data_IF_358793234207
#
_entry.id   IF_358793234207
#
_cell.length_a   1.000
_cell.length_b   1.000
_cell.length_c   1.000
_cell.angle_alpha   90.00
_cell.angle_beta   90.00
_cell.angle_gamma   90.00
#
_symmetry.space_group_name_H-M   'P 1'
#
loop_
_entity.id
_entity.type
_entity.pdbx_description
1 polymer ?
#
# COMPACT_ATOMS: atom_id res chain seq x y z
N UNK A 1 -44.19 65.54 21.52
CA UNK A 1 -44.60 64.02 20.71
C UNK A 1 -43.91 63.72 19.65
N UNK A 2 -43.28 62.36 19.55
CA UNK A 2 -43.78 61.26 20.46
C UNK A 2 -41.68 60.97 20.49
N UNK A 3 -41.39 60.68 21.67
CA UNK A 3 -40.14 59.52 21.78
C UNK A 3 -40.20 58.54 22.43
N UNK A 4 -39.92 57.70 21.59
CA UNK A 4 -40.16 56.57 21.78
C UNK A 4 -39.45 55.39 20.83
N UNK A 5 -38.74 54.48 21.05
CA UNK A 5 -37.95 53.85 21.67
C UNK A 5 -36.77 52.66 21.20
N UNK A 6 -35.55 53.58 21.43
CA UNK A 6 -34.65 52.76 21.17
C UNK A 6 -33.80 52.01 22.51
N UNK A 7 -34.28 50.61 22.49
CA UNK A 7 -33.71 49.92 23.80
C UNK A 7 -33.26 49.02 22.93
N UNK A 8 -31.96 48.94 23.54
CA UNK A 8 -31.12 47.86 23.76
C UNK A 8 -31.16 46.59 23.67
N UNK A 9 -30.55 45.96 22.69
CA UNK A 9 -30.49 44.37 22.66
C UNK A 9 -28.90 44.42 23.49
N UNK A 10 -29.12 44.01 24.70
CA UNK A 10 -28.33 43.43 25.72
C UNK A 10 -28.62 42.45 25.25
N UNK A 11 -26.73 41.38 24.59
CA UNK A 11 -26.09 40.43 24.96
C UNK A 11 -26.02 40.03 26.00
N UNK A 12 -26.77 38.87 26.97
CA UNK A 12 -26.81 38.88 28.16
C UNK A 12 -25.61 37.55 28.04
N UNK A 13 -24.61 37.75 28.08
CA UNK A 13 -23.54 36.83 28.63
C UNK A 13 -23.81 35.33 28.43
N UNK A 14 -22.82 34.82 28.04
CA UNK A 14 -22.06 32.99 28.10
C UNK A 14 -22.31 32.70 29.95
N UNK A 15 -23.26 31.73 29.73
CA UNK A 15 -23.31 30.36 30.50
C UNK A 15 -22.13 29.84 30.40
N UNK A 16 -20.87 30.13 30.46
CA UNK A 16 -19.37 29.58 30.69
C UNK A 16 -20.30 28.10 31.93
N UNK A 17 -20.72 27.07 31.15
CA UNK A 17 -20.44 25.64 32.01
C UNK A 17 -19.56 25.44 32.23
N UNK A 18 -18.93 25.56 34.08
CA UNK A 18 -17.75 25.49 34.33
C UNK A 18 -17.81 23.66 34.25
N UNK A 19 -16.94 23.51 33.92
CA UNK A 19 -16.44 21.85 34.68
C UNK A 19 -15.83 21.81 36.16
N UNK A 20 -16.44 21.52 36.72
CA UNK A 20 -16.65 20.26 37.71
C UNK A 20 -15.26 20.28 38.30
N UNK A 21 -13.86 20.59 39.09
CA UNK A 21 -12.88 20.71 39.66
C UNK A 21 -12.08 19.10 39.29
N UNK A 22 -13.48 18.36 39.90
CA UNK A 22 -13.14 17.14 40.85
C UNK A 22 -13.66 15.88 40.30
N UNK A 23 -14.25 15.73 38.95
CA UNK A 23 -14.46 14.77 37.66
C UNK A 23 -13.29 14.66 36.83
N UNK A 24 -12.15 15.41 36.45
CA UNK A 24 -11.11 15.17 35.88
C UNK A 24 -9.94 14.08 36.18
N UNK A 25 -10.42 12.93 37.00
CA UNK A 25 -9.05 11.82 36.81
C UNK A 25 -9.65 10.73 36.83
N UNK A 26 -10.59 10.24 36.30
CA UNK A 26 -10.84 8.80 35.92
C UNK A 26 -11.29 8.05 34.79
N UNK A 27 -10.83 8.91 33.91
CA UNK A 27 -11.04 7.94 32.42
C UNK A 27 -9.63 8.71 31.29
N UNK A 28 -9.01 8.55 31.64
CA UNK A 28 -7.44 8.84 30.73
C UNK A 28 -6.95 7.35 30.18
N UNK A 29 -7.37 7.25 29.15
CA UNK A 29 -6.95 5.55 29.03
C UNK A 29 -4.97 5.93 28.61
N UNK A 30 -4.48 5.30 29.56
CA UNK A 30 -2.68 5.20 29.64
C UNK A 30 -2.38 4.42 28.65
N UNK A 31 -2.72 4.20 27.61
CA UNK A 31 -2.41 3.77 26.16
C UNK A 31 -2.07 4.42 24.87
N UNK A 32 -1.31 5.41 24.77
CA UNK A 32 -1.21 5.90 23.11
C UNK A 32 -0.91 4.86 22.05
N UNK A 33 -2.35 4.01 22.11
CA UNK A 33 -2.36 2.86 21.05
C UNK A 33 -3.53 2.03 21.63
N UNK A 34 -4.96 2.97 22.30
CA UNK A 34 -5.89 2.25 21.70
C UNK A 34 -6.64 2.63 21.08
N UNK A 35 -6.49 1.75 20.13
CA UNK A 35 -7.97 2.06 18.63
C UNK A 35 -8.58 1.65 19.30
N UNK A 36 -9.83 2.09 19.24
CA UNK A 36 -11.11 1.63 19.77
C UNK A 36 -11.23 0.68 18.67
N UNK A 37 -11.60 -0.38 19.06
CA UNK A 37 -12.01 -1.98 18.79
C UNK A 37 -12.95 -1.58 17.95
N UNK A 38 -13.32 -1.61 16.52
CA UNK A 38 -14.99 -1.24 15.84
C UNK A 38 -15.90 -2.38 16.04
N UNK A 39 -15.91 -2.93 17.34
CA UNK A 39 -17.25 -4.05 17.44
C UNK A 39 -18.59 -3.47 17.98
N UNK A 40 -18.45 -1.69 17.38
CA UNK A 40 -20.02 -1.78 17.83
C UNK A 40 -21.09 -1.98 17.13
N UNK A 41 -21.89 -2.47 18.18
CA UNK A 41 -23.14 -3.06 18.03
C UNK A 41 -24.19 -2.14 18.36
N UNK A 42 -24.94 -1.83 16.86
CA UNK A 42 -26.01 -0.71 16.89
C UNK A 42 -27.22 -1.46 17.24
N UNK A 43 -27.64 -1.22 18.54
CA UNK A 43 -28.75 -1.45 19.47
C UNK A 43 -29.73 -0.78 19.60
N UNK A 44 -31.56 -1.26 19.09
CA UNK A 44 -32.67 -0.91 19.53
C UNK A 44 -33.04 -1.07 20.84
N UNK A 45 -33.85 -0.04 21.53
CA UNK A 45 -34.02 -0.68 23.03
C UNK A 45 -35.68 -1.69 22.69
N UNK A 46 -35.83 -2.28 23.23
CA UNK A 46 -37.22 -2.92 22.66
C UNK A 46 -38.20 -2.94 23.80
N UNK A 47 -38.10 -1.81 24.74
CA UNK A 47 -38.83 -0.92 25.23
C UNK A 47 -38.27 0.54 25.14
N UNK A 48 -39.36 1.26 24.07
CA UNK A 48 -38.65 2.56 24.00
C UNK A 48 -39.15 3.69 25.31
N UNK A 49 -38.39 4.39 25.31
CA UNK A 49 -38.61 5.49 26.73
C UNK A 49 -40.25 6.26 26.64
N UNK A 50 -40.91 6.63 27.46
CA UNK A 50 -41.69 7.82 27.16
C UNK A 50 -41.32 8.96 26.83
N UNK A 51 -42.34 9.76 26.17
CA UNK A 51 -41.68 11.61 25.90
C UNK A 51 -41.64 12.48 27.27
N UNK A 52 -40.06 12.67 27.08
CA UNK A 52 -39.73 13.41 28.48
C UNK A 52 -39.25 14.77 27.68
N UNK A 53 -39.75 16.16 29.08
CA UNK A 53 -39.57 17.18 28.38
C UNK A 53 -37.88 17.70 28.28
N UNK A 54 -37.64 18.44 27.22
CA UNK A 54 -36.49 18.54 26.39
C UNK A 54 -35.31 19.23 27.89
N UNK A 55 -35.52 19.90 28.85
CA UNK A 55 -35.00 20.26 29.33
C UNK A 55 -34.34 19.30 30.63
N UNK A 56 -35.26 18.09 30.87
CA UNK A 56 -34.49 17.11 31.66
C UNK A 56 -34.07 15.97 31.12
N UNK A 57 -33.41 15.04 31.83
CA UNK A 57 -33.07 13.81 31.18
C UNK A 57 -33.88 13.05 31.38
N UNK A 58 -33.81 11.84 30.31
CA UNK A 58 -35.31 10.69 31.07
C UNK A 58 -34.74 9.81 32.17
N UNK A 59 -35.77 9.03 33.12
CA UNK A 59 -34.75 8.48 34.29
C UNK A 59 -35.27 7.34 33.33
N UNK A 60 -34.05 6.22 33.48
CA UNK A 60 -34.50 4.98 33.09
C UNK A 60 -34.79 4.22 33.82
N UNK A 61 -35.37 2.67 33.66
CA UNK A 61 -35.84 1.85 34.55
C UNK A 61 -34.94 0.69 33.81
N UNK A 62 -35.21 -0.82 34.32
CA UNK A 62 -34.84 -1.91 34.34
C UNK A 62 -35.02 -2.24 32.71
N UNK A 63 -36.27 -2.78 33.26
CA UNK A 63 -37.23 -2.49 31.23
C UNK A 63 -36.53 -2.10 29.89
N UNK A 64 -35.63 -0.82 30.39
CA UNK A 64 -35.73 0.05 29.27
C UNK A 64 -33.95 -0.57 28.97
N UNK A 65 -33.25 -1.35 29.42
CA UNK A 65 -31.68 -1.93 29.04
C UNK A 65 -31.96 -3.43 28.64
N UNK A 66 -33.50 -3.67 28.34
CA UNK A 66 -32.97 -5.17 27.09
C UNK A 66 -33.29 -4.20 25.75
N UNK A 67 -32.49 -4.54 25.09
CA UNK A 67 -31.82 -4.32 23.61
C UNK A 67 -32.05 -5.60 22.44
N UNK A 68 -32.61 -5.62 21.27
CA UNK A 68 -32.79 -5.82 20.05
C UNK A 68 -31.49 -5.56 19.45
N UNK A 69 -30.65 -6.25 18.48
CA UNK A 69 -29.68 -5.81 17.59
C UNK A 69 -30.19 -6.11 16.06
N UNK A 70 -30.17 -4.41 15.83
CA UNK A 70 -31.35 -4.28 14.66
C UNK A 70 -30.45 -4.43 13.37
N UNK A 71 -28.73 -3.77 13.39
CA UNK A 71 -28.06 -3.80 12.47
C UNK A 71 -26.35 -4.51 12.79
N UNK A 72 -26.51 -6.02 12.29
CA UNK A 72 -25.28 -6.87 12.84
C UNK A 72 -24.55 -5.92 11.97
N UNK A 73 -23.22 -5.10 12.24
CA UNK A 73 -21.83 -4.65 11.53
C UNK A 73 -21.36 -5.64 10.26
N UNK A 74 -21.68 -6.81 10.82
CA UNK A 74 -20.75 -7.68 9.80
C UNK A 74 -20.93 -7.39 8.53
N UNK A 75 -21.88 -7.15 8.08
CA UNK A 75 -21.93 -7.19 6.30
C UNK A 75 -21.79 -6.15 5.28
N UNK A 76 -21.30 -4.96 6.08
CA UNK A 76 -19.99 -3.77 5.51
C UNK A 76 -19.39 -4.14 4.61
N UNK A 77 -19.13 -4.37 3.66
CA UNK A 77 -18.54 -4.16 2.65
C UNK A 77 -17.35 -3.05 2.61
N UNK A 78 -16.40 -4.04 2.83
CA UNK A 78 -15.13 -2.87 2.87
C UNK A 78 -15.20 -1.41 2.18
N UNK A 79 -15.64 -0.70 2.82
CA UNK A 79 -15.94 0.69 2.61
C UNK A 79 -14.41 1.43 1.67
N UNK A 80 -14.72 2.03 0.36
CA UNK A 80 -13.51 2.42 0.18
C UNK A 80 -12.98 3.71 0.65
N UNK A 81 -11.68 4.21 0.29
CA UNK A 81 -11.43 5.38 1.00
C UNK A 81 -10.86 6.23 -0.34
N UNK A 82 -11.63 7.93 -0.85
CA UNK A 82 -11.18 8.29 -1.52
C UNK A 82 -9.95 9.09 -1.07
N UNK A 83 -8.81 8.74 -2.00
CA UNK A 83 -7.51 9.57 -1.66
C UNK A 83 -7.11 10.08 -2.86
N UNK A 84 -6.17 11.13 -3.07
CA UNK A 84 -4.85 11.66 -3.49
C UNK A 84 -3.56 10.98 -3.43
N UNK A 85 -2.72 10.91 -3.99
CA UNK A 85 -1.80 10.44 -4.12
C UNK A 85 -0.26 11.47 -3.94
N UNK A 86 0.36 11.56 -2.94
CA UNK A 86 1.05 12.74 -3.17
C UNK A 86 2.54 12.42 -3.50
N UNK A 87 3.10 10.85 -3.56
CA UNK A 87 4.07 10.47 -4.15
C UNK A 87 3.52 9.13 -4.99
N UNK A 88 4.23 8.56 -5.79
CA UNK A 88 4.29 7.60 -6.38
C UNK A 88 4.54 6.17 -5.85
N UNK A 89 3.41 5.80 -5.77
CA UNK A 89 3.36 4.06 -4.77
C UNK A 89 3.45 2.85 -5.81
N UNK A 90 3.90 2.31 -5.38
CA UNK A 90 4.24 1.10 -6.14
C UNK A 90 2.66 0.03 -5.86
N UNK A 91 2.90 -0.03 -7.09
CA UNK A 91 1.32 -1.42 -7.32
C UNK A 91 0.04 -0.43 -7.59
N UNK A 92 0.08 1.05 -6.77
CA UNK A 92 -1.16 1.70 -6.55
C UNK A 92 -1.68 2.82 -7.53
N UNK A 93 -0.21 3.52 -7.65
CA UNK A 93 -0.37 4.78 -9.02
C UNK A 93 0.40 5.65 -8.55
N UNK A 94 0.71 6.83 -9.11
CA UNK A 94 1.39 7.85 -9.26
C UNK A 94 1.00 9.21 -8.52
N UNK A 95 2.04 10.18 -7.93
CA UNK A 95 1.80 11.42 -7.95
C UNK A 95 0.83 12.36 -8.62
N UNK A 96 -0.01 13.00 -8.01
CA UNK A 96 -1.85 13.38 -8.31
C UNK A 96 -2.86 12.70 -9.12
N UNK A 97 -2.51 11.32 -8.74
CA UNK A 97 -3.48 10.74 -9.15
C UNK A 97 -4.67 10.42 -7.92
N UNK A 98 -6.10 10.11 -8.29
CA UNK A 98 -7.06 10.27 -7.64
C UNK A 98 -7.76 9.23 -7.29
N UNK A 99 -8.11 8.23 -6.19
CA UNK A 99 -8.43 6.78 -6.80
C UNK A 99 -9.08 6.49 -5.23
N UNK A 100 -9.90 5.23 -5.41
CA UNK A 100 -10.80 4.71 -4.62
C UNK A 100 -9.88 3.73 -3.65
N UNK A 101 -9.18 4.02 -2.58
CA UNK A 101 -8.40 2.37 -1.74
C UNK A 101 -9.01 1.90 -1.32
N UNK A 102 -8.46 0.88 -0.09
CA UNK A 102 -8.84 -0.10 0.28
C UNK A 102 -8.67 1.02 1.89
N UNK A 103 -9.51 1.19 2.84
CA UNK A 103 -9.19 1.78 4.28
C UNK A 103 -8.03 1.30 4.69
N UNK A 104 -7.64 -0.22 5.20
CA UNK A 104 -6.02 -0.62 5.63
C UNK A 104 -5.66 -0.32 5.03
N UNK A 105 -5.08 -0.31 3.46
CA UNK A 105 -3.86 0.01 2.60
C UNK A 105 -3.34 1.46 3.45
N UNK A 106 -4.85 2.32 3.04
CA UNK A 106 -4.51 4.13 2.84
C UNK A 106 -4.71 4.49 4.88
N UNK A 107 -5.00 3.97 5.51
CA UNK A 107 -4.89 4.35 6.86
C UNK A 107 -3.53 3.79 7.62
N UNK A 108 -3.05 2.27 7.09
CA UNK A 108 -2.35 1.99 7.77
C UNK A 108 -0.84 2.15 7.30
N UNK A 109 -0.91 2.42 5.89
CA UNK A 109 0.13 2.57 5.35
C UNK A 109 0.65 3.96 4.86
N UNK A 110 -0.39 4.62 3.36
CA UNK A 110 -0.38 5.44 2.65
C UNK A 110 -0.10 6.52 3.44
N UNK A 111 -1.52 6.94 4.75
CA UNK A 111 -1.64 8.26 5.18
C UNK A 111 -0.89 8.68 6.16
N UNK A 112 -0.46 7.30 7.01
CA UNK A 112 0.24 7.57 8.20
C UNK A 112 2.38 8.31 7.39
N UNK A 113 2.36 7.21 6.15
CA UNK A 113 4.02 7.72 5.38
C UNK A 113 3.50 9.22 4.87
N UNK A 114 2.61 9.84 5.09
CA UNK A 114 2.41 10.81 4.15
C UNK A 114 2.41 11.08 2.56
N UNK A 115 2.13 9.32 1.94
CA UNK A 115 2.52 9.13 0.53
C UNK A 115 0.72 9.50 -0.28
N UNK A 116 -0.09 9.86 0.37
CA UNK A 116 -1.48 9.77 0.54
C UNK A 116 -2.20 10.85 1.14
N UNK A 117 -3.02 11.97 0.90
CA UNK A 117 -4.12 12.32 1.03
C UNK A 117 -5.87 12.24 1.25
N UNK A 118 -6.55 12.30 2.24
CA UNK A 118 -8.14 12.01 1.61
C UNK A 118 -8.60 13.22 0.71
N UNK A 119 -9.33 12.59 -0.01
CA UNK A 119 -9.79 13.53 -1.10
C UNK A 119 -11.11 14.70 -0.57
N UNK A 120 -10.44 15.19 0.26
CA UNK A 120 -11.56 16.55 0.27
C UNK A 120 -11.21 17.10 -0.56
N UNK A 121 -12.86 18.57 -0.88
CA UNK A 121 -12.59 19.76 -1.41
C UNK A 121 -11.27 20.50 -1.12
N UNK A 122 -11.47 20.94 0.11
CA UNK A 122 -10.09 21.86 0.33
C UNK A 122 -8.61 21.58 -0.25
N UNK A 123 -8.70 19.94 0.07
CA UNK A 123 -6.99 19.49 -0.68
C UNK A 123 -7.27 19.14 -2.20
N UNK A 124 -7.98 19.03 -2.71
CA UNK A 124 -8.14 18.76 -4.18
C UNK A 124 -7.92 20.30 -4.49
N UNK A 125 -8.34 21.45 -4.12
CA UNK A 125 -7.69 22.93 -4.60
C UNK A 125 -6.38 22.63 -4.06
N UNK A 126 -6.14 22.52 -2.94
CA UNK A 126 -4.30 22.45 -2.62
C UNK A 126 -3.70 21.59 -3.51
N UNK A 127 -4.27 20.45 -4.01
CA UNK A 127 -3.17 19.59 -5.05
C UNK A 127 -3.61 19.70 -6.12
N UNK A 128 -4.36 20.30 -6.86
CA UNK A 128 -4.58 20.86 -8.09
C UNK A 128 -3.57 20.62 -8.95
N UNK A 129 -2.88 21.61 -8.43
CA UNK A 129 -1.59 21.59 -9.41
C UNK A 129 -0.59 20.23 -9.97
N UNK A 130 -0.70 19.41 -9.02
CA UNK A 130 -0.17 17.81 -8.94
C UNK A 130 -0.86 17.36 -9.45
N UNK A 131 -2.60 17.15 -9.46
CA UNK A 131 -3.32 16.35 -10.53
C UNK A 131 -3.53 17.11 -12.34
N UNK A 132 -3.06 18.31 -12.10
CA UNK A 132 -2.92 19.07 -13.62
C UNK A 132 -1.50 18.94 -14.40
N UNK A 133 -0.64 18.73 -13.39
CA UNK A 133 0.49 17.85 -13.94
C UNK A 133 0.40 16.52 -14.52
N UNK A 134 -0.15 15.58 -13.83
CA UNK A 134 -0.73 14.63 -14.08
C UNK A 134 -1.59 13.89 -15.30
N UNK A 135 -2.50 14.87 -15.54
CA UNK A 135 -3.34 15.49 -16.66
C UNK A 135 -2.82 16.14 -17.90
N UNK A 136 -1.48 16.52 -17.81
CA UNK A 136 -1.22 17.15 -18.70
C UNK A 136 -0.36 16.11 -19.49
N UNK A 137 0.56 15.46 -18.42
CA UNK A 137 1.88 14.18 -18.51
C UNK A 137 1.00 13.14 -19.40
N UNK A 138 0.03 13.04 -19.05
CA UNK A 138 -1.55 11.92 -19.50
C UNK A 138 -1.69 12.40 -21.31
N UNK A 139 -1.80 13.50 -21.60
CA UNK A 139 -1.97 13.93 -22.62
C UNK A 139 -0.16 14.47 -23.50
N UNK A 140 1.07 14.89 -22.60
CA UNK A 140 2.21 15.06 -23.64
C UNK A 140 2.86 13.73 -23.48
N UNK A 141 2.97 12.81 -22.31
CA UNK A 141 3.94 11.76 -22.65
C UNK A 141 2.43 10.01 -23.74
N UNK A 142 3.18 9.69 -24.50
CA UNK A 142 3.09 8.36 -24.98
C UNK A 142 3.07 7.72 -23.70
N UNK A 143 2.07 6.77 -23.14
CA UNK A 143 2.24 6.28 -21.84
C UNK A 143 3.32 5.44 -22.01
N UNK A 144 4.30 4.85 -22.86
CA UNK A 144 5.51 4.28 -22.89
C UNK A 144 5.86 4.93 -21.85
N UNK A 145 7.22 6.04 -22.10
CA UNK A 145 7.75 6.49 -21.01
C UNK A 145 7.64 6.39 -19.67
N UNK A 146 6.41 6.89 -19.25
CA UNK A 146 5.70 6.36 -17.93
C UNK A 146 5.83 5.24 -17.25
N UNK A 147 4.80 4.18 -18.28
CA UNK A 147 5.48 3.25 -17.48
C UNK A 147 6.97 1.84 -18.17
N UNK A 148 7.52 2.84 -18.60
CA UNK A 148 9.27 2.64 -18.46
C UNK A 148 10.07 2.74 -16.44
N UNK A 149 9.57 4.42 -15.99
CA UNK A 149 10.18 4.31 -14.75
C UNK A 149 9.42 3.34 -14.05
N UNK A 150 8.32 2.84 -13.85
CA UNK A 150 7.57 1.78 -12.36
C UNK A 150 8.50 1.08 -13.15
N UNK A 151 8.48 0.80 -14.45
CA UNK A 151 9.17 -0.92 -14.46
C UNK A 151 10.60 -0.56 -14.17
N UNK A 152 11.34 0.16 -14.37
CA UNK A 152 12.55 0.43 -13.59
C UNK A 152 12.68 0.16 -12.53
N UNK A 153 11.72 1.07 -11.22
CA UNK A 153 12.08 0.82 -10.27
C UNK A 153 11.37 -0.76 -9.75
N UNK A 154 11.02 -1.02 -10.54
CA UNK A 154 10.38 -2.74 -10.36
C UNK A 154 11.74 -3.61 -10.13
N UNK A 155 12.33 -3.35 -11.33
CA UNK A 155 13.63 -4.18 -12.17
C UNK A 155 14.80 -3.80 -11.05
N UNK A 156 14.68 -2.94 -10.56
CA UNK A 156 15.83 -2.67 -9.34
C UNK A 156 15.40 -3.53 -8.49
N UNK A 157 14.06 -3.66 -7.82
CA UNK A 157 13.84 -4.40 -6.53
C UNK A 157 14.28 -5.87 -6.47
N UNK A 158 13.84 -6.52 -7.74
CA UNK A 158 13.68 -7.54 -8.00
C UNK A 158 15.05 -8.19 -8.25
N UNK A 159 15.79 -6.79 -8.85
CA UNK A 159 17.65 -7.31 -8.89
C UNK A 159 18.61 -7.27 -7.34
N UNK A 160 17.71 -6.66 -6.64
CA UNK A 160 18.01 -6.37 -5.46
C UNK A 160 17.83 -7.38 -4.76
N UNK A 161 19.11 -8.34 -3.88
CA UNK A 161 19.04 -9.19 -3.71
C UNK A 161 18.84 -10.69 -4.53
N UNK A 162 19.10 -10.66 -5.48
CA UNK A 162 18.99 -11.37 -6.43
C UNK A 162 20.21 -12.36 -6.72
N UNK A 163 20.80 -13.07 -6.51
CA UNK A 163 21.97 -14.37 -6.59
C UNK A 163 21.96 -14.85 -8.05
N UNK A 164 22.39 -14.73 -8.58
CA UNK A 164 22.87 -14.86 -10.35
C UNK A 164 23.94 -16.09 -10.42
N UNK A 165 23.19 -17.40 -10.96
CA UNK A 165 23.90 -18.62 -11.19
C UNK A 165 25.24 -17.89 -12.61
N UNK A 166 26.19 -18.02 -12.57
CA UNK A 166 27.39 -18.00 -13.94
C UNK A 166 27.91 -18.90 -14.20
N UNK A 167 26.95 -19.89 -15.40
CA UNK A 167 27.92 -21.20 -15.38
C UNK A 167 29.35 -20.84 -16.66
N UNK A 168 30.38 -21.00 -15.93
CA UNK A 168 31.68 -21.38 -16.54
C UNK A 168 32.30 -22.71 -16.91
N UNK A 169 32.80 -22.95 -18.05
CA UNK A 169 33.57 -24.23 -18.47
C UNK A 169 34.71 -24.63 -17.22
N UNK A 170 34.76 -26.03 -17.00
CA UNK A 170 35.87 -26.32 -15.87
C UNK A 170 36.95 -26.66 -17.13
N UNK A 171 36.80 -27.02 -17.91
CA UNK A 171 37.81 -27.42 -18.98
C UNK A 171 38.79 -26.14 -19.89
N UNK A 172 38.03 -25.07 -19.13
CA UNK A 172 39.17 -23.95 -19.56
C UNK A 172 39.18 -23.11 -18.48
N UNK A 173 39.88 -22.44 -17.89
CA UNK A 173 40.23 -21.91 -17.24
C UNK A 173 39.80 -20.08 -17.71
N UNK A 174 38.10 -20.35 -18.07
CA UNK A 174 37.99 -18.94 -18.54
C UNK A 174 37.39 -18.01 -17.38
N UNK A 175 38.09 -16.45 -17.45
CA UNK A 175 37.93 -15.36 -16.51
C UNK A 175 36.67 -15.22 -16.52
N UNK A 176 36.26 -14.53 -16.32
CA UNK A 176 34.74 -13.38 -16.21
C UNK A 176 34.57 -12.38 -16.85
N UNK A 177 33.87 -12.77 -18.40
CA UNK A 177 33.37 -11.66 -18.81
C UNK A 177 32.14 -11.17 -18.45
N UNK A 178 32.18 -9.79 -19.35
CA UNK A 178 30.41 -9.28 -18.91
C UNK A 178 29.30 -10.22 -19.87
N UNK A 179 30.08 -10.20 -21.02
CA UNK A 179 29.28 -11.46 -22.19
C UNK A 179 28.75 -12.62 -21.39
N UNK A 180 29.47 -13.29 -20.17
CA UNK A 180 28.77 -14.55 -19.12
C UNK A 180 27.94 -14.35 -18.64
N UNK A 181 28.23 -12.85 -18.02
CA UNK A 181 27.02 -12.30 -17.23
C UNK A 181 25.83 -11.66 -17.78
N UNK A 182 25.73 -11.87 -19.09
CA UNK A 182 24.60 -11.00 -20.05
C UNK A 182 23.74 -12.54 -20.34
N UNK A 183 24.63 -13.32 -21.08
CA UNK A 183 24.15 -15.08 -20.68
C UNK A 183 23.81 -15.30 -19.61
N UNK A 184 23.65 -15.19 -18.85
CA UNK A 184 23.34 -15.51 -17.37
C UNK A 184 22.03 -14.79 -16.81
N UNK A 185 21.88 -13.81 -17.28
CA UNK A 185 20.64 -12.60 -17.13
C UNK A 185 19.43 -13.07 -18.01
N UNK A 186 20.18 -13.09 -19.36
CA UNK A 186 19.08 -13.78 -20.47
C UNK A 186 18.27 -14.89 -19.84
N UNK A 187 19.40 -15.91 -19.17
CA UNK A 187 18.48 -17.19 -18.98
C UNK A 187 17.76 -17.06 -17.66
N UNK A 188 17.99 -16.10 -17.14
CA UNK A 188 17.51 -15.47 -15.59
C UNK A 188 16.36 -14.66 -16.14
N UNK A 189 15.78 -14.25 -17.80
CA UNK A 189 14.30 -13.64 -18.51
C UNK A 189 14.75 -12.28 -18.14
N UNK A 190 15.98 -11.84 -17.73
CA UNK A 190 15.99 -10.42 -17.82
C UNK A 190 17.50 -9.88 -19.05
N UNK A 191 16.83 -9.20 -20.20
CA UNK A 191 17.42 -8.58 -21.37
C UNK A 191 18.07 -7.54 -21.25
N UNK A 192 19.77 -7.72 -21.03
CA UNK A 192 20.85 -7.05 -20.45
C UNK A 192 21.77 -6.44 -22.01
N UNK A 193 22.31 -5.48 -22.11
CA UNK A 193 23.59 -5.41 -22.95
C UNK A 193 24.70 -5.52 -22.28
N UNK A 194 26.24 -5.74 -23.11
CA UNK A 194 27.28 -5.35 -22.07
C UNK A 194 27.60 -4.37 -21.79
N UNK A 195 27.20 -3.19 -22.53
CA UNK A 195 27.63 -1.68 -21.71
C UNK A 195 26.89 -1.60 -20.45
N UNK A 196 25.93 -1.94 -20.41
CA UNK A 196 24.96 -1.59 -19.27
C UNK A 196 25.29 -2.77 -17.71
N UNK A 197 26.29 -3.13 -17.90
CA UNK A 197 26.94 -3.85 -17.00
C UNK A 197 27.90 -3.32 -16.19
N UNK A 198 28.45 -3.17 -15.10
CA UNK A 198 29.68 -3.18 -14.36
C UNK A 198 30.32 -4.02 -13.36
N UNK A 199 31.74 -4.14 -14.07
CA UNK A 199 31.79 -5.30 -13.27
C UNK A 199 32.76 -5.22 -11.92
N UNK A 200 32.98 -5.50 -11.17
CA UNK A 200 33.62 -5.34 -9.96
C UNK A 200 35.41 -5.33 -10.56
N UNK A 201 36.02 -4.32 -9.67
CA UNK A 201 37.33 -3.99 -10.12
C UNK A 201 38.63 -5.11 -9.56
N UNK A 202 37.84 -6.22 -9.00
CA UNK A 202 38.77 -7.60 -9.27
C UNK A 202 38.41 -8.13 -10.16
N UNK A 203 39.52 -9.17 -10.81
CA UNK A 203 38.97 -9.89 -11.28
C UNK A 203 39.10 -11.70 -10.63
N UNK A 204 37.55 -12.21 -10.86
CA UNK A 204 36.70 -13.08 -9.70
C UNK A 204 37.33 -14.44 -10.58
N UNK A 205 38.22 -15.41 -10.49
CA UNK A 205 38.46 -16.74 -10.73
C UNK A 205 37.93 -17.54 -9.93
N UNK A 206 37.27 -17.41 -8.66
CA UNK A 206 36.94 -18.25 -7.79
C UNK A 206 35.77 -19.01 -7.60
N UNK A 207 35.02 -20.01 -7.26
CA UNK A 207 33.49 -20.08 -6.93
C UNK A 207 33.15 -19.33 -5.45
N UNK A 208 33.26 -17.99 -5.72
CA UNK A 208 33.36 -16.51 -4.80
C UNK A 208 32.00 -15.83 -5.03
N UNK A 209 30.96 -15.37 -4.11
CA UNK A 209 30.14 -14.40 -4.34
C UNK A 209 30.63 -13.34 -4.56
N UNK A 210 30.42 -12.37 -5.69
CA UNK A 210 30.70 -11.28 -5.80
C UNK A 210 29.24 -10.28 -6.14
N UNK A 211 29.80 -8.74 -5.86
CA UNK A 211 28.61 -8.08 -6.46
C UNK A 211 28.52 -7.41 -7.81
N UNK A 212 27.51 -7.58 -8.33
CA UNK A 212 27.79 -6.99 -10.04
C UNK A 212 26.83 -5.87 -9.61
N UNK A 213 27.09 -4.81 -10.70
CA UNK A 213 25.62 -3.42 -10.76
C UNK A 213 25.27 -3.57 -12.55
N UNK A 214 23.73 -2.93 -12.47
CA UNK A 214 23.07 -3.20 -13.69
C UNK A 214 22.73 -1.97 -13.72
N UNK A 215 22.94 -1.34 -14.93
CA UNK A 215 23.00 0.08 -15.37
C UNK A 215 21.16 0.19 -16.02
N UNK A 216 19.65 0.47 -15.53
CA UNK A 216 18.74 0.74 -16.62
C UNK A 216 18.58 2.16 -16.57
N UNK A 217 18.42 2.35 -17.96
CA UNK A 217 18.54 4.00 -18.42
C UNK A 217 18.40 4.64 -18.44
N UNK A 218 19.90 4.39 -17.66
CA UNK A 218 21.32 5.16 -17.58
C UNK A 218 20.78 6.30 -16.32
N UNK A 219 20.07 6.21 -15.74
CA UNK A 219 19.44 6.85 -14.09
C UNK A 219 19.45 5.70 -13.12
N UNK A 220 19.08 4.48 -13.27
CA UNK A 220 19.26 3.69 -12.38
C UNK A 220 19.94 2.69 -12.17
N UNK A 221 20.15 2.17 -11.06
CA UNK A 221 21.49 1.32 -10.79
C UNK A 221 21.16 0.45 -10.09
N UNK A 222 21.34 -0.97 -10.08
CA UNK A 222 20.85 -1.88 -9.83
C UNK A 222 21.80 -3.26 -8.93
N UNK A 223 22.22 -2.81 -7.79
CA UNK A 223 23.17 -3.83 -7.31
C UNK A 223 22.76 -5.86 -7.18
N UNK A 224 23.49 -6.47 -7.67
CA UNK A 224 23.21 -7.68 -7.50
C UNK A 224 24.28 -8.31 -7.35
N UNK A 225 24.04 -9.99 -6.84
CA UNK A 225 25.01 -10.97 -6.27
C UNK A 225 25.16 -11.78 -7.44
N UNK A 226 26.42 -11.94 -7.94
CA UNK A 226 26.90 -13.21 -8.93
C UNK A 226 27.46 -13.93 -8.10
N UNK A 227 27.27 -15.71 -8.69
CA UNK A 227 27.83 -16.88 -8.40
C UNK A 227 28.71 -17.83 -9.09
N UNK A 228 29.95 -17.98 -9.19
CA UNK A 228 30.48 -18.56 -10.20
C UNK A 228 30.35 -20.00 -10.05
N UNK A 229 29.70 -20.76 -10.79
CA UNK A 229 30.22 -22.55 -11.10
C UNK A 229 30.40 -23.17 -11.80
N UNK A 230 31.24 -23.68 -12.15
CA UNK A 230 32.43 -24.55 -13.00
C UNK A 230 31.32 -25.61 -13.19
N UNK A 231 30.81 -25.74 -14.72
CA UNK A 231 30.51 -26.89 -15.48
C UNK A 231 31.19 -27.61 -16.29
N UNK A 232 31.49 -29.25 -16.20
CA UNK A 232 32.12 -30.10 -17.13
C UNK A 232 30.74 -30.58 -18.07
N UNK A 233 31.51 -30.85 -19.22
CA UNK A 233 30.96 -31.98 -19.94
C UNK A 233 29.90 -32.79 -19.50
N UNK A 234 30.43 -33.76 -18.83
CA UNK A 234 30.44 -34.70 -18.39
C UNK A 234 28.91 -35.13 -17.17
N UNK A 235 28.91 -33.42 -16.64
CA UNK A 235 27.87 -33.45 -15.99
C UNK A 235 26.69 -33.26 -15.76
N UNK A 236 25.26 -34.00 -16.09
CA UNK A 236 23.86 -33.79 -16.34
C UNK A 236 23.27 -32.96 -16.02
N UNK A 237 23.82 -31.85 -14.77
CA UNK A 237 23.57 -30.69 -14.22
C UNK A 237 23.85 -29.81 -14.97
N UNK A 238 23.58 -28.71 -16.01
CA UNK A 238 24.27 -27.81 -16.14
C UNK A 238 23.75 -26.38 -15.45
N UNK A 239 22.87 -26.62 -13.92
CA UNK A 239 22.33 -25.18 -13.18
C UNK A 239 22.71 -26.10 -11.88
N UNK A 240 23.46 -26.19 -10.97
CA UNK A 240 23.15 -26.54 -9.09
C UNK A 240 21.96 -27.24 -8.64
N UNK A 241 21.62 -27.68 -8.13
CA UNK A 241 20.25 -27.89 -7.26
C UNK A 241 20.11 -27.09 -6.54
N UNK A 242 18.87 -26.53 -6.57
CA UNK A 242 18.57 -25.47 -5.44
C UNK A 242 18.56 -23.84 -6.01
N UNK A 243 18.93 -23.70 -7.87
CA UNK A 243 18.89 -22.36 -8.32
C UNK A 243 17.59 -22.45 -9.14
N UNK A 244 16.90 -23.41 -9.46
CA UNK A 244 15.84 -23.61 -10.00
C UNK A 244 14.58 -22.44 -9.66
N UNK A 245 14.86 -21.58 -8.50
CA UNK A 245 14.06 -20.46 -8.29
C UNK A 245 13.54 -19.42 -8.84
N UNK A 246 14.25 -19.08 -10.61
CA UNK A 246 14.11 -18.29 -11.33
C UNK A 246 13.01 -18.36 -12.14
N UNK A 247 13.14 -19.78 -12.70
CA UNK A 247 11.76 -19.91 -13.95
C UNK A 247 10.51 -20.28 -13.65
N UNK A 248 10.34 -20.56 -12.44
CA UNK A 248 8.97 -20.44 -12.03
C UNK A 248 8.42 -19.23 -11.31
N UNK A 249 8.01 -18.20 -12.33
CA UNK A 249 7.18 -17.80 -12.25
C UNK A 249 5.70 -18.54 -11.62
N UNK A 250 5.68 -18.60 -10.75
CA UNK A 250 4.25 -19.86 -9.79
C UNK A 250 3.75 -18.94 -10.23
N UNK A 251 2.73 -20.06 -10.69
CA UNK A 251 0.90 -19.46 -10.98
C UNK A 251 0.46 -19.86 -9.96
N UNK A 252 0.95 -20.25 -8.96
CA UNK A 252 0.76 -20.69 -7.78
C UNK A 252 -0.13 -19.79 -7.06
N UNK A 253 0.02 -19.10 -6.98
CA UNK A 253 -0.71 -17.24 -6.23
C UNK A 253 -2.35 -17.13 -6.71
N UNK A 254 -2.59 -17.47 -7.40
CA UNK A 254 -3.98 -17.59 -8.72
C UNK A 254 -4.81 -18.73 -8.11
N UNK A 255 -4.69 -20.02 -7.37
CA UNK A 255 -5.19 -20.72 -6.62
C UNK A 255 -5.83 -20.35 -5.41
N UNK A 256 -6.61 -19.39 -5.63
CA UNK A 256 -7.48 -18.97 -4.05
C UNK A 256 -8.78 -17.99 -4.50
N UNK A 257 -9.18 -18.13 -5.97
CA UNK A 257 -10.54 -17.63 -5.83
C UNK A 257 -11.57 -17.74 -7.10
N UNK A 258 -11.51 -19.41 -6.51
CA UNK A 258 -12.47 -20.19 -7.30
C UNK A 258 -13.80 -19.69 -6.46
N UNK A 259 -14.98 -18.84 -6.90
CA UNK A 259 -16.17 -18.38 -6.52
C UNK A 259 -16.60 -19.70 -7.22
N UNK A 260 -17.26 -20.51 -6.02
CA UNK A 260 -18.49 -21.66 -6.15
C UNK A 260 -19.38 -20.74 -6.43
N UNK A 261 -19.83 -21.25 -8.15
CA UNK A 261 -21.39 -20.75 -8.67
C UNK A 261 -21.64 -22.24 -8.19
N UNK A 262 -22.60 -22.15 -7.23
CA UNK A 262 -23.84 -23.31 -7.27
C UNK A 262 -24.79 -23.69 -7.68
N UNK A 263 -24.54 -24.24 -9.18
CA UNK A 263 -25.89 -24.25 -9.97
C UNK A 263 -26.79 -25.01 -9.46
N UNK A 264 -27.75 -24.44 -8.67
CA UNK A 264 -29.17 -25.27 -7.84
C UNK A 264 -29.88 -25.30 -9.18
N UNK A 265 -29.88 -26.44 -9.35
CA UNK A 265 -30.97 -27.34 -11.05
C UNK A 265 -32.55 -27.40 -9.53
N UNK A 266 -33.55 -26.54 -9.51
CA UNK A 266 -34.60 -26.93 -8.93
C UNK A 266 -35.54 -27.85 -10.34
N UNK A 267 -35.28 -29.23 -9.32
CA UNK A 267 -36.50 -30.04 -9.57
C UNK A 267 -37.54 -29.66 -8.98
N UNK A 268 -38.86 -29.37 -9.73
CA UNK A 268 -40.39 -29.26 -8.63
C UNK A 268 -40.90 -28.04 -8.26
#
# INVERSE_FOLDING_TARGET
>A
MFRSLLQNAKVVNSLSLQPCPNCLQRLMPTSLNSQPVRTAVVMERLNPLPLHKSTKQARLKTRHFIYKVSNSRKDNYLVKAKAILIQNVRHTGRAGDVLYLNQSLFYHKLFPMGQAVFATEANLELYDDLIKKRGLNAKKAKEKQQLVIIRAEQTVNDLTGMRLPIALSKATDTELTPTHVMVALWKAGIEATESSITMPEEPVTGEEEFTLSLRINDEYTAPFTGVIYRVSKDSDHLIPSGFDGFLKRTSETKKGADVKTDENTDKT
#
